data_IF_989489107923
#
_entry.id   IF_989489107923
#
_cell.length_a   1.000
_cell.length_b   1.000
_cell.length_c   1.000
_cell.angle_alpha   90.00
_cell.angle_beta   90.00
_cell.angle_gamma   90.00
#
_symmetry.space_group_name_H-M   'P 1'
#
loop_
_entity.id
_entity.type
_entity.pdbx_description
1 polymer ?
#
# COMPACT_ATOMS: atom_id res chain seq x y z
N UNK A 1 -16.47 -6.49 15.15
CA UNK A 1 -16.28 -6.88 13.83
C UNK A 1 -14.62 -6.68 13.18
N UNK A 2 -14.58 -7.68 12.06
CA UNK A 2 -13.02 -7.43 11.66
C UNK A 2 -13.26 -6.22 10.61
N UNK A 3 -12.73 -5.24 11.01
CA UNK A 3 -12.98 -4.22 10.04
C UNK A 3 -11.49 -3.64 9.73
N UNK A 4 -11.15 -3.00 8.58
CA UNK A 4 -10.10 -2.53 7.55
C UNK A 4 -10.51 -1.16 6.89
N UNK A 5 -9.57 -0.48 7.84
CA UNK A 5 -9.64 1.17 7.28
C UNK A 5 -8.20 1.67 6.43
N UNK A 6 -8.54 2.34 5.08
CA UNK A 6 -8.03 2.90 4.44
C UNK A 6 -7.69 4.55 4.59
N UNK A 7 -6.80 4.28 5.50
CA UNK A 7 -6.62 6.55 5.96
C UNK A 7 -5.96 6.96 4.82
N UNK A 8 -6.53 8.16 4.60
CA UNK A 8 -5.41 9.10 3.98
C UNK A 8 -6.53 10.47 4.37
N UNK A 9 -5.50 10.71 5.26
CA UNK A 9 -4.82 12.26 5.78
C UNK A 9 -4.40 13.44 4.59
N UNK A 10 -4.63 14.34 4.89
CA UNK A 10 -4.76 15.75 4.03
C UNK A 10 -2.96 15.51 3.71
N UNK A 11 -2.04 14.83 4.55
CA UNK A 11 -0.26 15.04 3.43
C UNK A 11 -0.33 14.80 2.42
N UNK A 12 0.05 15.90 1.36
CA UNK A 12 0.39 15.87 0.18
C UNK A 12 1.62 16.26 -0.38
N UNK A 13 2.38 16.38 0.35
CA UNK A 13 3.65 15.97 0.07
C UNK A 13 4.54 14.98 0.31
N UNK A 14 5.86 15.10 -0.21
CA UNK A 14 6.51 14.32 -0.50
C UNK A 14 7.90 14.48 -0.67
N UNK A 15 9.15 14.34 -0.77
CA UNK A 15 10.40 14.49 -0.40
C UNK A 15 11.12 13.82 -1.77
N UNK A 16 10.73 13.15 -2.24
CA UNK A 16 10.75 13.04 -3.70
C UNK A 16 9.76 13.57 -4.77
N UNK A 17 10.50 13.75 -5.76
CA UNK A 17 9.97 14.67 -7.29
C UNK A 17 9.97 13.42 -8.40
N UNK A 18 8.86 12.15 -8.35
CA UNK A 18 8.65 10.93 -9.69
C UNK A 18 8.17 11.96 -10.53
N UNK A 19 8.73 12.02 -11.99
CA UNK A 19 7.96 12.54 -12.79
C UNK A 19 6.61 11.99 -13.28
N UNK A 20 6.27 10.68 -12.80
CA UNK A 20 5.41 9.61 -12.93
C UNK A 20 4.60 9.26 -12.24
N UNK A 21 4.82 10.05 -10.73
CA UNK A 21 3.55 10.46 -9.60
C UNK A 21 2.86 11.20 -9.88
N UNK A 22 1.39 10.50 -9.77
CA UNK A 22 0.34 11.60 -9.98
C UNK A 22 0.05 12.20 -8.85
N UNK A 23 0.34 12.00 -7.51
CA UNK A 23 0.39 12.41 -6.43
C UNK A 23 0.81 13.70 -5.79
N UNK A 24 2.18 12.98 -5.40
CA UNK A 24 2.80 14.35 -4.64
C UNK A 24 3.46 15.53 -5.34
N UNK A 25 2.71 16.50 -5.80
CA UNK A 25 3.32 17.58 -6.61
C UNK A 25 3.10 18.70 -5.76
N UNK A 26 2.91 18.85 -4.81
CA UNK A 26 2.76 19.74 -3.60
C UNK A 26 3.78 19.87 -2.65
N UNK A 27 4.21 20.76 -2.29
CA UNK A 27 5.00 21.55 -0.33
C UNK A 27 3.90 21.36 -0.07
N UNK A 28 3.29 20.81 1.41
CA UNK A 28 2.61 21.49 2.38
C UNK A 28 2.91 22.76 3.30
N UNK A 29 2.43 23.64 3.14
CA UNK A 29 2.15 24.88 4.31
C UNK A 29 2.74 24.29 5.62
N UNK A 30 3.52 25.13 6.66
CA UNK A 30 3.33 24.69 8.41
C UNK A 30 2.33 24.57 8.91
N UNK A 31 1.08 25.30 8.09
CA UNK A 31 -0.55 25.17 8.43
C UNK A 31 -0.82 23.81 8.42
N UNK A 32 -0.49 23.36 6.72
CA UNK A 32 -1.13 22.28 6.42
C UNK A 32 -0.35 20.19 6.99
N UNK A 33 0.73 20.97 7.11
CA UNK A 33 1.35 19.53 7.96
C UNK A 33 1.01 19.96 9.14
N UNK A 34 0.62 21.51 9.75
CA UNK A 34 -0.10 20.17 11.43
C UNK A 34 -1.44 20.17 11.19
N UNK A 35 -2.30 20.47 10.36
CA UNK A 35 -3.64 19.84 10.24
C UNK A 35 -3.52 18.51 9.97
N UNK A 36 -2.64 18.17 9.20
CA UNK A 36 -2.35 16.69 8.80
C UNK A 36 -1.91 15.78 10.53
N UNK A 37 -0.87 15.94 11.08
CA UNK A 37 -0.55 15.96 12.26
C UNK A 37 -2.00 15.27 13.03
N UNK A 38 -2.64 16.55 13.27
CA UNK A 38 -3.77 16.84 14.55
C UNK A 38 -4.72 15.61 13.84
N UNK A 39 -5.13 15.68 12.32
CA UNK A 39 -6.20 14.50 11.56
C UNK A 39 -5.58 13.31 12.46
N UNK A 40 -4.33 13.03 12.25
CA UNK A 40 -3.45 11.66 12.04
C UNK A 40 -3.65 11.00 13.97
N UNK A 41 -3.47 12.33 14.30
CA UNK A 41 -3.45 11.94 15.86
C UNK A 41 -4.95 11.77 16.58
N UNK A 42 -6.10 12.73 16.17
CA UNK A 42 -7.40 11.90 16.66
C UNK A 42 -7.87 10.64 15.81
N UNK A 43 -7.41 10.44 14.50
CA UNK A 43 -7.54 8.86 14.07
C UNK A 43 -6.81 8.27 15.19
N UNK A 44 -5.48 8.19 15.59
CA UNK A 44 -5.16 6.90 16.64
C UNK A 44 -5.29 7.31 17.75
N UNK A 45 -6.30 8.30 17.85
CA UNK A 45 -7.12 8.17 19.55
C UNK A 45 -8.37 7.39 19.14
N UNK A 46 -8.91 7.85 18.37
CA UNK A 46 -10.30 7.03 17.69
C UNK A 46 -9.91 5.11 17.19
N UNK A 47 -8.63 5.08 17.08
CA UNK A 47 -8.31 3.57 16.96
C UNK A 47 -7.97 2.61 18.11
N UNK A 48 -7.67 4.15 19.03
CA UNK A 48 -7.09 2.91 20.43
C UNK A 48 -7.96 2.71 21.51
N UNK A 49 -8.95 3.57 20.78
CA UNK A 49 -10.96 3.22 21.79
C UNK A 49 -11.61 2.37 21.44
N UNK A 50 -11.34 1.97 19.74
CA UNK A 50 -12.20 0.57 18.89
C UNK A 50 -11.91 -0.59 19.67
N UNK A 51 -11.94 -0.87 20.60
CA UNK A 51 -11.81 -1.96 21.16
C UNK A 51 -12.63 -3.57 21.13
N UNK A 52 -13.86 -2.78 20.73
CA UNK A 52 -15.12 -3.75 20.38
C UNK A 52 -14.55 -3.95 18.93
N UNK A 53 -14.01 -3.85 18.27
CA UNK A 53 -13.27 -4.16 16.78
C UNK A 53 -11.83 -4.95 16.56
N UNK A 54 -12.20 -5.43 15.21
CA UNK A 54 -10.36 -6.28 15.04
C UNK A 54 -10.32 -5.20 13.75
N UNK A 55 -8.85 -4.54 14.23
CA UNK A 55 -8.47 -3.62 13.36
C UNK A 55 -7.50 -3.92 12.23
N UNK A 56 -7.60 -3.63 11.09
CA UNK A 56 -6.84 -3.89 10.01
C UNK A 56 -6.33 -2.08 9.50
N UNK A 57 -5.59 -1.56 9.44
CA UNK A 57 -5.08 -0.18 9.17
C UNK A 57 -3.84 -0.48 8.07
N UNK A 58 -4.38 0.65 6.86
CA UNK A 58 -3.55 0.60 5.67
C UNK A 58 -3.67 2.33 5.52
N UNK A 59 -2.40 3.05 6.10
CA UNK A 59 -2.06 4.18 5.81
C UNK A 59 -1.64 4.56 4.09
N UNK A 60 -2.36 5.35 3.32
CA UNK A 60 -2.27 5.90 2.09
C UNK A 60 -2.00 7.06 2.13
N UNK A 61 -0.96 8.12 2.35
CA UNK A 61 -0.88 9.33 2.34
C UNK A 61 -0.62 9.76 0.60
N UNK A 62 -1.24 10.48 0.24
CA UNK A 62 -0.71 11.45 -1.06
C UNK A 62 0.67 11.49 -1.37
N UNK A 63 1.55 12.09 0.06
CA UNK A 63 2.91 12.42 0.30
C UNK A 63 3.46 11.31 0.48
N UNK A 64 5.19 11.19 0.97
CA UNK A 64 5.67 10.31 1.77
C UNK A 64 5.13 10.98 3.67
N UNK A 65 4.77 9.67 4.02
CA UNK A 65 4.28 9.61 5.57
C UNK A 65 5.65 9.83 6.19
N UNK A 66 6.42 8.68 6.27
CA UNK A 66 7.47 8.44 7.26
C UNK A 66 8.76 9.09 7.29
N UNK A 67 8.57 10.39 6.53
CA UNK A 67 10.01 11.25 6.63
C UNK A 67 8.79 12.13 7.79
N UNK A 68 7.49 11.93 8.51
CA UNK A 68 7.21 12.81 8.93
C UNK A 68 7.38 11.91 10.67
N UNK A 69 7.40 12.45 11.74
CA UNK A 69 7.75 11.70 12.84
C UNK A 69 6.79 11.22 13.78
N UNK A 70 5.61 12.19 13.34
CA UNK A 70 3.83 11.69 13.76
C UNK A 70 3.60 10.29 13.41
N UNK A 71 3.85 10.38 11.85
CA UNK A 71 3.50 9.04 11.30
C UNK A 71 3.71 7.68 11.85
N UNK A 72 5.17 7.83 12.46
CA UNK A 72 5.66 7.22 12.83
C UNK A 72 5.57 6.57 14.08
N UNK A 73 5.33 7.45 14.88
CA UNK A 73 4.60 7.44 16.47
C UNK A 73 3.66 6.83 15.85
N UNK A 74 2.23 6.98 15.31
CA UNK A 74 1.41 6.46 15.44
C UNK A 74 1.64 5.16 14.89
N UNK A 75 2.28 4.52 13.74
CA UNK A 75 2.12 3.35 13.73
C UNK A 75 3.04 2.08 14.44
N UNK A 76 3.82 3.10 15.51
CA UNK A 76 4.40 2.50 16.42
C UNK A 76 3.48 2.31 17.90
N UNK A 77 2.55 3.23 17.97
CA UNK A 77 1.51 3.21 18.93
C UNK A 77 0.74 2.07 18.54
N UNK A 78 -0.01 2.23 17.20
CA UNK A 78 -1.17 1.43 16.94
C UNK A 78 -0.52 -0.43 16.31
N UNK A 79 0.54 -0.47 16.40
CA UNK A 79 1.32 -1.87 16.59
C UNK A 79 0.97 -2.62 17.55
N UNK A 80 1.09 -1.87 19.12
CA UNK A 80 1.16 -2.61 19.82
C UNK A 80 -0.27 -2.70 20.76
N UNK A 81 -1.56 -2.37 19.84
CA UNK A 81 -2.86 -2.19 20.76
C UNK A 81 -3.35 -3.90 20.24
N UNK A 82 -4.17 -4.02 20.88
CA UNK A 82 -4.48 -5.61 21.12
C UNK A 82 -5.28 -6.23 20.14
N UNK A 83 -6.04 -5.31 19.99
CA UNK A 83 -7.10 -5.21 19.00
C UNK A 83 -6.86 -4.88 17.53
N UNK A 84 -5.31 -4.17 17.43
CA UNK A 84 -4.93 -3.93 15.77
C UNK A 84 -4.11 -5.37 15.47
N UNK A 85 -4.65 -5.90 14.58
CA UNK A 85 -4.66 -7.21 13.68
C UNK A 85 -3.28 -6.87 12.83
N UNK A 86 -3.41 -6.09 12.04
CA UNK A 86 -2.17 -4.98 11.20
C UNK A 86 -1.83 -3.81 10.95
N UNK A 87 -1.16 -3.06 11.07
CA UNK A 87 -0.86 -2.08 10.91
C UNK A 87 0.21 -1.15 9.47
N UNK A 88 -0.22 -1.11 8.58
CA UNK A 88 0.70 -0.84 7.29
C UNK A 88 0.65 0.62 6.77
N UNK A 89 1.30 0.65 6.02
CA UNK A 89 1.54 2.25 5.45
C UNK A 89 2.52 1.96 3.83
N UNK A 90 2.02 2.39 2.60
CA UNK A 90 2.65 2.99 1.67
C UNK A 90 3.84 3.74 1.35
N UNK A 91 4.63 4.02 1.07
CA UNK A 91 5.99 4.44 2.04
C UNK A 91 7.22 4.31 0.44
N UNK A 92 8.15 5.25 -0.14
CA UNK A 92 8.99 5.54 -0.53
C UNK A 92 10.15 5.03 0.10
N UNK A 93 10.35 4.46 1.27
CA UNK A 93 11.13 3.98 2.72
C UNK A 93 12.09 5.32 2.57
N UNK A 94 12.54 6.27 2.27
CA UNK A 94 13.05 7.36 2.24
C UNK A 94 13.71 7.94 3.27
N UNK A 95 13.09 7.34 4.70
CA UNK A 95 13.47 8.01 5.93
C UNK A 95 14.22 6.84 6.34
N UNK A 96 14.86 7.07 7.67
CA UNK A 96 15.32 6.63 8.56
C UNK A 96 14.78 4.79 9.16
N UNK A 97 15.73 3.87 9.34
CA UNK A 97 14.71 2.68 9.70
C UNK A 97 14.65 2.60 11.28
N UNK A 98 15.20 3.38 11.68
CA UNK A 98 15.59 2.52 13.76
C UNK A 98 14.48 2.93 14.37
N UNK A 99 13.36 3.76 14.08
CA UNK A 99 11.95 3.77 14.36
C UNK A 99 11.60 2.72 15.02
N UNK A 100 11.79 1.49 13.38
CA UNK A 100 10.69 0.61 13.82
C UNK A 100 11.19 -1.05 14.95
N UNK A 101 12.70 -0.24 15.61
CA UNK A 101 13.03 -1.31 16.38
C UNK A 101 11.87 -0.66 17.56
N UNK A 102 11.19 0.15 17.86
CA UNK A 102 10.32 0.61 18.76
C UNK A 102 8.96 -0.25 18.49
N UNK A 103 8.20 -0.94 17.35
CA UNK A 103 7.08 -1.39 16.69
C UNK A 103 7.02 -2.62 17.06
N UNK A 104 5.75 -2.92 17.30
CA UNK A 104 5.81 -4.82 17.25
C UNK A 104 5.89 -5.09 16.07
N UNK A 105 6.74 -5.97 15.15
CA UNK A 105 7.33 -6.49 14.27
C UNK A 105 6.12 -7.70 13.53
N UNK A 106 5.44 -8.01 14.51
CA UNK A 106 4.21 -9.04 14.23
C UNK A 106 2.74 -7.90 13.74
N UNK A 107 3.45 -7.19 13.91
CA UNK A 107 1.40 -6.23 13.57
C UNK A 107 2.08 -5.27 12.41
N UNK A 108 3.22 -4.76 12.35
CA UNK A 108 3.22 -3.69 11.67
C UNK A 108 3.82 -4.18 10.12
N UNK A 109 3.66 -3.45 8.79
CA UNK A 109 4.45 -4.00 7.70
C UNK A 109 3.96 -2.78 6.97
N UNK A 110 5.65 -2.41 5.98
CA UNK A 110 5.34 -1.93 5.06
C UNK A 110 5.39 -2.27 3.46
N UNK A 111 4.82 -1.57 3.07
CA UNK A 111 4.78 -1.44 1.48
C UNK A 111 5.52 -0.60 0.65
N UNK A 112 6.50 -1.38 0.54
CA UNK A 112 7.82 -0.27 0.36
C UNK A 112 7.57 0.08 -1.26
N UNK A 113 8.32 1.19 -1.95
CA UNK A 113 8.21 1.41 -3.20
C UNK A 113 9.61 1.95 -3.35
N UNK A 114 10.18 1.47 -4.48
CA UNK A 114 11.73 1.36 -4.63
C UNK A 114 11.41 2.74 -6.04
N UNK A 115 12.01 3.86 -6.22
CA UNK A 115 12.13 5.17 -7.28
C UNK A 115 14.16 5.48 -7.82
N UNK A 116 13.71 4.64 -8.79
CA UNK A 116 15.67 4.80 -9.73
C UNK A 116 16.09 5.80 -9.22
N UNK A 117 14.92 6.94 -9.60
CA UNK A 117 15.62 8.46 -10.50
C UNK A 117 15.60 9.54 -8.67
N UNK A 118 15.57 8.49 -7.62
CA UNK A 118 15.08 9.40 -6.20
C UNK A 118 16.21 8.69 -5.20
N UNK A 119 16.44 7.65 -5.18
CA UNK A 119 17.18 7.48 -4.60
C UNK A 119 18.47 6.27 -4.90
N UNK A 120 20.07 5.87 -4.48
CA UNK A 120 20.71 5.10 -4.87
C UNK A 120 20.26 3.73 -4.62
N UNK A 121 20.07 3.12 -5.52
CA UNK A 121 20.03 1.46 -4.99
C UNK A 121 20.42 0.88 -3.80
N UNK A 122 21.55 1.15 -3.96
CA UNK A 122 22.34 0.41 -2.43
C UNK A 122 21.75 0.85 -1.19
N UNK A 123 21.37 1.73 -0.97
CA UNK A 123 20.98 2.65 0.09
C UNK A 123 19.17 2.01 0.59
N UNK A 124 18.46 2.09 -0.45
CA UNK A 124 17.29 1.38 -0.54
C UNK A 124 17.56 -0.30 -0.38
N UNK A 125 18.31 -0.97 -1.05
CA UNK A 125 18.41 -1.93 -0.93
C UNK A 125 19.19 -2.36 0.94
N UNK A 126 19.86 -1.24 1.33
CA UNK A 126 20.65 -1.41 2.79
C UNK A 126 19.15 -1.28 3.86
N UNK A 127 18.56 -0.51 3.80
CA UNK A 127 17.14 -0.09 4.54
C UNK A 127 16.55 -1.54 4.04
N UNK A 128 15.91 -2.00 2.83
CA UNK A 128 15.33 -3.35 3.67
C UNK A 128 16.19 -4.59 4.36
N UNK A 129 17.35 -4.51 4.07
CA UNK A 129 17.96 -5.76 5.06
C UNK A 129 17.85 -5.29 6.04
N UNK A 130 17.90 -3.93 6.52
CA UNK A 130 17.69 -3.59 8.26
C UNK A 130 16.16 -3.98 8.52
N UNK A 131 14.90 -3.65 7.83
CA UNK A 131 13.50 -4.27 8.26
C UNK A 131 13.73 -5.98 7.72
N UNK A 132 14.23 -6.30 7.58
CA UNK A 132 14.24 -8.28 7.17
C UNK A 132 15.14 -8.53 8.43
N UNK A 133 16.22 -7.97 8.87
CA UNK A 133 16.40 -8.28 10.23
C UNK A 133 16.35 -7.69 11.41
N UNK A 134 15.36 -7.07 10.97
CA UNK A 134 14.56 -6.51 12.31
C UNK A 134 13.27 -7.53 12.15
N UNK A 135 12.77 -8.58 11.57
CA UNK A 135 11.46 -9.21 11.11
C UNK A 135 10.41 -8.60 10.71
N UNK A 136 10.53 -7.05 10.38
CA UNK A 136 8.91 -6.25 10.00
C UNK A 136 8.97 -7.08 8.42
N UNK A 137 7.41 -7.55 8.80
CA UNK A 137 6.93 -7.83 7.43
C UNK A 137 6.99 -6.73 6.55
N UNK A 138 7.14 -6.67 5.13
CA UNK A 138 7.47 -5.77 3.91
C UNK A 138 7.10 -6.55 2.57
N UNK A 139 6.66 -5.50 1.48
CA UNK A 139 7.28 -6.10 0.51
C UNK A 139 7.39 -4.97 -0.20
N UNK A 140 8.24 -5.24 -1.38
CA UNK A 140 9.24 -3.94 -2.06
C UNK A 140 8.28 -3.95 -3.56
N UNK A 141 8.28 -3.02 -4.33
CA UNK A 141 7.30 -2.55 -5.82
C UNK A 141 8.53 -1.77 -6.05
N UNK A 142 8.06 -1.34 -7.83
CA UNK A 142 8.63 -0.69 -8.78
C UNK A 142 7.19 -0.24 -9.72
N UNK A 143 7.63 0.57 -10.25
CA UNK A 143 6.68 1.14 -11.49
C UNK A 143 7.10 0.87 -12.57
N UNK A 144 6.10 0.01 -13.30
CA UNK A 144 6.48 -0.86 -14.54
C UNK A 144 7.01 0.01 -15.39
N UNK A 145 7.44 1.14 -15.61
CA UNK A 145 8.45 1.79 -17.12
C UNK A 145 9.01 0.99 -17.44
N UNK A 146 9.32 1.13 -18.80
CA UNK A 146 10.43 0.51 -19.93
C UNK A 146 12.36 0.44 -19.18
N UNK A 147 12.25 1.69 -18.74
CA UNK A 147 13.48 2.31 -18.33
C UNK A 147 13.93 1.35 -16.88
N UNK A 148 12.65 0.84 -16.13
CA UNK A 148 13.13 0.62 -14.79
C UNK A 148 13.39 -1.25 -14.98
N UNK A 149 12.80 -1.74 -16.13
CA UNK A 149 13.39 -3.01 -15.72
C UNK A 149 14.46 -3.51 -15.46
N UNK A 150 15.79 -2.83 -15.92
CA UNK A 150 17.04 -3.14 -15.37
C UNK A 150 17.17 -3.34 -13.55
N UNK A 151 16.41 -2.35 -13.44
CA UNK A 151 16.34 -2.08 -11.66
C UNK A 151 15.46 -2.94 -10.78
N UNK A 152 14.20 -3.81 -11.51
CA UNK A 152 13.58 -4.31 -10.88
C UNK A 152 13.96 -5.73 -10.65
N UNK A 153 14.75 -5.96 -12.11
CA UNK A 153 15.65 -7.61 -12.13
C UNK A 153 16.73 -7.41 -11.23
N UNK A 154 17.39 -6.26 -10.95
CA UNK A 154 18.27 -6.31 -9.85
C UNK A 154 17.79 -6.58 -8.28
N UNK A 155 16.84 -5.73 -8.31
CA UNK A 155 16.02 -5.69 -7.26
C UNK A 155 15.65 -7.40 -6.42
N UNK A 156 14.96 -8.38 -7.55
CA UNK A 156 14.89 -9.45 -7.38
C UNK A 156 16.31 -10.07 -7.16
N UNK A 157 17.49 -10.00 -7.63
CA UNK A 157 17.86 -10.89 -7.61
C UNK A 157 18.74 -10.54 -6.60
N UNK A 158 18.51 -9.24 -5.56
CA UNK A 158 19.30 -9.20 -4.41
C UNK A 158 18.57 -8.92 -3.28
N UNK A 159 17.07 -8.93 -3.10
CA UNK A 159 16.28 -9.19 -2.02
C UNK A 159 15.89 -10.62 -1.68
N UNK A 160 15.97 -10.98 -0.61
CA UNK A 160 15.79 -12.15 -0.02
C UNK A 160 14.84 -12.80 -0.84
N UNK A 161 14.61 -14.23 -1.08
CA UNK A 161 13.20 -14.91 -2.08
C UNK A 161 11.79 -14.77 -1.29
N UNK A 162 11.69 -14.53 0.36
CA UNK A 162 10.93 -14.42 1.52
C UNK A 162 9.94 -13.06 0.73
N UNK A 163 10.90 -11.83 0.57
CA UNK A 163 10.64 -10.59 0.10
C UNK A 163 9.69 -10.57 -0.76
N UNK A 164 7.98 -10.32 -0.99
CA UNK A 164 8.03 -10.02 -2.49
C UNK A 164 8.14 -8.55 -3.07
N UNK A 165 8.56 -8.90 -4.69
CA UNK A 165 8.74 -8.06 -5.03
C UNK A 165 7.64 -7.96 -6.48
N UNK A 166 6.69 -6.76 -6.19
CA UNK A 166 5.23 -6.18 -7.01
C UNK A 166 5.99 -5.36 -7.88
N UNK A 167 5.32 -5.13 -9.18
CA UNK A 167 5.19 -4.10 -10.27
C UNK A 167 3.79 -3.36 -10.29
N UNK A 168 3.82 -2.28 -10.21
CA UNK A 168 2.63 -1.42 -10.30
C UNK A 168 2.72 -1.00 -11.98
N UNK A 169 1.65 -1.08 -12.57
CA UNK A 169 1.60 -0.84 -13.98
C UNK A 169 1.83 0.69 -13.83
N UNK A 170 2.41 1.54 -14.78
CA UNK A 170 2.50 2.88 -15.04
C UNK A 170 1.31 3.39 -15.55
N UNK A 171 0.74 4.45 -14.89
CA UNK A 171 -0.26 5.33 -15.07
C UNK A 171 -0.33 5.90 -17.23
N UNK A 172 -0.92 5.76 -17.50
CA UNK A 172 -1.11 6.15 -19.01
C UNK A 172 0.09 5.43 -19.73
N UNK A 173 0.84 4.22 -19.36
CA UNK A 173 1.76 3.37 -20.39
C UNK A 173 0.87 1.82 -20.59
N UNK A 174 0.66 2.24 -22.14
CA UNK A 174 -0.27 0.74 -23.07
C UNK A 174 1.34 -0.08 -22.90
N UNK A 175 1.06 -1.78 -22.33
CA UNK A 175 2.35 -2.36 -22.32
C UNK A 175 2.10 -3.50 -23.99
N UNK A 176 3.18 -3.65 -24.52
CA UNK A 176 3.18 -4.68 -25.67
C UNK A 176 3.13 -6.16 -25.29
N UNK A 177 2.88 -7.04 -25.36
CA UNK A 177 2.70 -8.43 -25.16
C UNK A 177 4.41 -8.65 -24.27
N UNK A 178 5.41 -8.23 -25.32
CA UNK A 178 6.91 -8.35 -24.96
C UNK A 178 6.87 -7.88 -23.36
N UNK A 179 6.69 -6.80 -23.34
CA UNK A 179 6.95 -5.87 -22.28
C UNK A 179 6.47 -6.28 -21.20
N UNK A 180 5.06 -6.37 -21.04
CA UNK A 180 3.84 -7.39 -20.22
C UNK A 180 4.56 -8.97 -19.38
N UNK A 181 5.16 -10.02 -20.45
CA UNK A 181 5.69 -11.14 -20.09
C UNK A 181 7.19 -10.88 -19.69
N UNK A 182 7.70 -9.64 -20.07
CA UNK A 182 9.15 -9.63 -18.98
C UNK A 182 8.54 -8.87 -17.92
N UNK A 183 7.91 -8.45 -17.23
CA UNK A 183 6.91 -7.56 -16.14
C UNK A 183 6.25 -8.93 -15.51
N UNK A 184 5.74 -9.84 -15.98
CA UNK A 184 5.28 -10.77 -16.11
C UNK A 184 6.02 -12.28 -15.01
N UNK A 185 7.07 -12.32 -15.50
CA UNK A 185 8.09 -13.09 -15.18
C UNK A 185 9.47 -12.24 -13.45
N UNK A 186 8.69 -11.52 -13.41
CA UNK A 186 9.48 -10.44 -12.41
C UNK A 186 8.34 -11.02 -11.59
N UNK A 187 6.93 -10.45 -11.85
CA UNK A 187 5.96 -10.55 -10.57
C UNK A 187 4.64 -11.39 -11.20
N UNK A 188 4.13 -12.37 -11.13
CA UNK A 188 2.84 -12.74 -11.40
C UNK A 188 2.10 -12.55 -11.19
N UNK A 189 1.58 -11.50 -10.43
CA UNK A 189 0.06 -10.83 -10.29
C UNK A 189 0.44 -9.43 -11.02
N UNK A 190 1.76 -9.05 -12.12
CA UNK A 190 1.56 -8.11 -12.80
C UNK A 190 0.59 -7.68 -13.72
N UNK A 191 -0.47 -8.80 -14.46
CA UNK A 191 -1.57 -9.09 -15.22
C UNK A 191 -2.75 -8.03 -14.58
N UNK A 192 -2.90 -8.28 -12.81
CA UNK A 192 -3.93 -7.73 -12.11
C UNK A 192 -3.84 -6.23 -12.17
N UNK A 193 -2.54 -5.51 -12.13
CA UNK A 193 -2.30 -4.39 -12.22
C UNK A 193 -2.04 -3.31 -13.87
N UNK A 194 -2.15 -4.27 -14.77
CA UNK A 194 -1.33 -4.37 -16.34
C UNK A 194 -3.27 -3.32 -16.80
N UNK A 195 -4.35 -3.86 -16.34
CA UNK A 195 -5.84 -3.96 -16.97
C UNK A 195 -6.67 -3.65 -15.84
N UNK A 196 -7.23 -2.77 -16.18
CA UNK A 196 -8.80 -2.25 -15.10
C UNK A 196 -9.57 -3.57 -15.39
N UNK A 197 -10.11 -3.58 -14.38
CA UNK A 197 -11.20 -4.43 -13.86
C UNK A 197 -12.41 -4.14 -13.74
N UNK A 198 -13.30 -4.84 -14.88
CA UNK A 198 -14.77 -4.26 -14.77
C UNK A 198 -15.48 -4.83 -13.42
N UNK A 199 -16.36 -3.38 -12.62
CA UNK A 199 -16.37 -3.78 -11.31
C UNK A 199 -18.26 -3.47 -10.88
N UNK A 200 -18.59 -2.64 -12.18
CA UNK A 200 -19.89 -2.32 -11.87
C UNK A 200 -20.89 -3.59 -11.69
N UNK A 201 -21.56 -3.51 -10.67
CA UNK A 201 -22.09 -4.06 -10.32
C UNK A 201 -21.43 -5.68 -9.55
N UNK A 202 -20.19 -5.47 -9.25
CA UNK A 202 -20.10 -6.56 -8.65
C UNK A 202 -19.86 -6.80 -7.73
N UNK A 203 -19.96 -7.46 -6.66
CA UNK A 203 -19.97 -7.61 -5.07
C UNK A 203 -18.38 -7.30 -4.38
N UNK A 204 -18.25 -6.72 -3.75
CA UNK A 204 -17.01 -5.97 -3.45
C UNK A 204 -16.85 -5.49 -1.61
N UNK A 205 -15.94 -6.28 -1.44
CA UNK A 205 -15.70 -5.72 0.74
C UNK A 205 -15.57 -4.10 1.28
N UNK A 206 -15.62 -3.56 0.38
CA UNK A 206 -15.22 -2.09 0.44
C UNK A 206 -16.87 -1.52 0.57
N UNK A 207 -17.03 -0.67 1.89
CA UNK A 207 -18.43 -0.74 2.41
C UNK A 207 -19.26 -1.64 2.98
N UNK A 208 -18.60 -2.34 3.45
CA UNK A 208 -18.72 -3.58 4.56
C UNK A 208 -18.28 -4.16 5.45
N UNK A 209 -16.93 -4.48 5.55
CA UNK A 209 -15.85 -4.75 6.01
C UNK A 209 -14.62 -3.81 5.79
N UNK A 210 -14.74 -3.22 4.59
CA UNK A 210 -13.25 -2.46 4.44
C UNK A 210 -14.28 -0.95 4.01
N UNK A 211 -13.52 0.10 4.29
CA UNK A 211 -14.06 1.55 4.40
C UNK A 211 -12.31 2.78 3.96
N UNK A 212 -12.62 3.34 3.65
CA UNK A 212 -11.53 4.58 3.37
C UNK A 212 -12.13 5.57 4.12
N UNK A 213 -10.97 6.35 5.31
CA UNK A 213 -11.18 7.26 5.92
C UNK A 213 -10.21 8.79 5.41
N UNK A 214 -11.22 9.68 5.54
CA UNK A 214 -10.45 11.00 4.93
C UNK A 214 -9.85 11.68 6.96
N UNK A 215 -8.93 12.73 6.75
CA UNK A 215 -8.59 13.23 7.89
C UNK A 215 -9.74 13.92 9.12
N UNK A 216 -10.85 14.16 8.21
CA UNK A 216 -12.18 14.56 8.83
C UNK A 216 -12.90 13.59 9.36
N UNK A 217 -12.30 12.39 9.03
CA UNK A 217 -13.28 10.98 9.83
C UNK A 217 -14.03 11.03 8.66
N UNK A 218 -14.34 11.17 7.78
CA UNK A 218 -15.29 11.03 6.66
C UNK A 218 -15.44 9.49 6.25
N UNK A 219 -15.86 8.96 5.96
CA UNK A 219 -16.03 7.48 5.64
C UNK A 219 -16.86 7.23 4.58
N UNK A 220 -16.17 6.37 3.70
CA UNK A 220 -17.22 5.80 2.18
C UNK A 220 -16.49 4.47 1.78
N UNK A 221 -16.94 4.00 1.37
CA UNK A 221 -16.49 2.66 0.85
C UNK A 221 -15.31 2.60 0.28
N UNK A 222 -14.51 3.43 -0.74
CA UNK A 222 -13.43 3.16 -1.04
C UNK A 222 -12.78 4.80 -1.38
N UNK A 223 -11.78 4.83 -1.65
CA UNK A 223 -11.03 5.84 -2.35
C UNK A 223 -11.96 6.81 -3.35
N UNK A 224 -12.53 5.99 -4.21
CA UNK A 224 -12.48 6.04 -5.28
C UNK A 224 -14.29 6.34 -5.48
N UNK A 225 -14.79 6.21 -4.33
CA UNK A 225 -16.45 6.07 -4.91
C UNK A 225 -16.74 7.56 -3.39
N UNK A 226 -16.86 8.43 -4.19
CA UNK A 226 -17.88 10.01 -3.16
C UNK A 226 -18.33 9.57 -2.31
N UNK A 227 -19.25 8.51 -2.48
CA UNK A 227 -20.49 8.59 -1.60
C UNK A 227 -19.92 8.59 -0.07
N UNK A 228 -20.62 9.13 0.94
CA UNK A 228 -20.32 8.81 1.97
C UNK A 228 -21.04 7.75 2.72
N UNK A 229 -20.41 7.15 3.77
CA UNK A 229 -21.66 6.27 4.83
C UNK A 229 -21.57 6.86 6.19
N UNK A 230 -20.83 8.22 6.33
CA UNK A 230 -20.99 8.57 7.94
C UNK A 230 -19.44 9.09 8.46
N UNK A 231 -19.62 9.47 9.36
CA UNK A 231 -18.47 9.35 9.76
C UNK A 231 -17.89 9.10 11.04
N UNK A 232 -16.43 8.88 11.31
CA UNK A 232 -15.43 7.68 12.11
C UNK A 232 -15.74 8.04 13.57
N UNK A 233 -15.61 9.36 13.63
CA UNK A 233 -15.24 9.76 14.74
C UNK A 233 -16.74 9.64 15.85
N UNK A 234 -18.31 9.91 15.02
CA UNK A 234 -19.49 9.85 15.93
C UNK A 234 -19.97 9.05 15.81
N UNK A 235 -19.50 7.54 15.15
CA UNK A 235 -19.86 6.05 14.79
C UNK A 235 -21.05 6.02 13.99
N UNK A 236 -21.78 6.57 12.97
CA UNK A 236 -22.77 7.50 12.23
C UNK A 236 -22.46 6.24 11.02
N UNK A 237 -21.13 5.74 10.66
CA UNK A 237 -20.72 5.17 9.94
C UNK A 237 -21.45 3.61 9.88
N UNK A 238 -21.21 3.06 11.01
CA UNK A 238 -21.63 1.67 11.62
C UNK A 238 -23.16 1.14 10.99
N UNK A 239 -23.81 2.03 10.86
CA UNK A 239 -25.45 1.70 10.83
C UNK A 239 -25.33 1.54 9.14
N UNK A 240 -24.34 2.05 8.58
CA UNK A 240 -24.44 2.21 6.68
C UNK A 240 -23.23 0.66 6.26
N UNK A 241 -22.79 0.22 7.50
CA UNK A 241 -22.00 -1.05 6.84
C UNK A 241 -22.92 -1.67 6.13
N UNK A 242 -22.86 -2.38 4.99
CA UNK A 242 -23.28 -3.41 4.69
C UNK A 242 -22.79 -4.20 3.05
N UNK A 243 -23.02 -5.41 2.64
CA UNK A 243 -22.63 -5.57 1.58
C UNK A 243 -22.87 -5.28 0.19
N UNK A 244 -22.13 -4.81 -0.48
CA UNK A 244 -22.95 -3.12 -1.99
C UNK A 244 -21.91 -3.84 -2.60
N UNK A 245 -22.95 -4.01 -4.04
CA UNK A 245 -22.17 -3.89 -5.45
C UNK A 245 -21.73 -2.74 -5.65
N UNK A 246 -20.33 -2.47 -6.50
CA UNK A 246 -19.55 -1.24 -6.80
C UNK A 246 -20.03 -0.89 -7.96
N UNK A 247 -20.36 0.78 -8.04
CA UNK A 247 -21.12 1.51 -8.73
C UNK A 247 -20.10 1.58 -9.79
N UNK A 248 -18.73 1.95 -9.85
CA UNK A 248 -17.76 1.97 -10.92
C UNK A 248 -17.86 1.15 -11.70
N UNK A 249 -17.74 1.83 -13.13
CA UNK A 249 -17.43 0.61 -14.54
C UNK A 249 -16.36 0.12 -14.71
N UNK A 250 -15.32 0.78 -14.23
CA UNK A 250 -13.58 0.20 -13.42
C UNK A 250 -13.14 0.48 -12.46
N UNK A 251 -12.04 -0.23 -12.59
CA UNK A 251 -11.31 -0.75 -11.29
C UNK A 251 -10.10 -0.90 -11.51
N UNK A 252 -8.83 -0.39 -11.35
CA UNK A 252 -7.53 -0.23 -12.03
C UNK A 252 -6.63 0.62 -10.69
N UNK A 253 -6.94 0.67 -9.54
CA UNK A 253 -5.99 0.91 -8.14
C UNK A 253 -6.29 -0.03 -7.72
N UNK A 254 -5.15 -0.76 -7.19
CA UNK A 254 -4.30 -1.97 -6.01
C UNK A 254 -5.27 -1.89 -5.36
N UNK A 255 -5.51 -0.88 -3.98
CA UNK A 255 -6.09 -0.83 -3.22
C UNK A 255 -7.71 -0.85 -3.08
N UNK A 256 -8.02 -0.33 -4.81
CA UNK A 256 -9.32 -0.67 -4.90
C UNK A 256 -9.82 -2.31 -5.09
N UNK A 257 -8.83 -2.43 -6.40
CA UNK A 257 -9.69 -3.96 -7.14
C UNK A 257 -8.97 -5.19 -6.36
N UNK A 258 -8.44 -5.42 -5.41
CA UNK A 258 -7.86 -6.35 -4.75
C UNK A 258 -9.11 -6.61 -3.74
N UNK A 259 -10.56 -6.03 -3.30
CA UNK A 259 -11.36 -5.82 -2.95
C UNK A 259 -12.17 -6.46 -3.20
N UNK A 260 -12.51 -6.51 -4.86
CA UNK A 260 -13.19 -6.90 -5.63
C UNK A 260 -13.03 -8.51 -5.18
N UNK A 261 -14.77 -9.36 -4.74
CA UNK A 261 -14.60 -10.65 -4.37
C UNK A 261 -14.67 -11.79 -5.49
N UNK A 262 -14.76 -10.99 -7.18
CA UNK A 262 -14.62 -12.23 -8.36
C UNK A 262 -13.12 -12.27 -8.82
N UNK A 263 -12.45 -11.64 -7.88
CA UNK A 263 -10.42 -11.55 -7.76
C UNK A 263 -10.59 -12.49 -6.85
N UNK A 264 -9.41 -13.66 -6.84
CA UNK A 264 -8.39 -14.36 -5.71
C UNK A 264 -7.85 -13.69 -5.11
N UNK A 265 -7.73 -12.11 -4.65
CA UNK A 265 -6.36 -11.98 -4.54
C UNK A 265 -6.54 -11.89 -2.55
N UNK A 266 -7.80 -12.24 -2.29
CA UNK A 266 -8.06 -12.33 -0.98
C UNK A 266 -7.23 -13.93 -0.43
N UNK A 267 -7.27 -14.71 -1.61
CA UNK A 267 -7.10 -16.16 -1.38
C UNK A 267 -5.36 -16.11 -1.44
N UNK A 268 -4.56 -15.03 -2.52
CA UNK A 268 -3.53 -15.04 -2.97
C UNK A 268 -2.73 -14.52 -1.80
N UNK A 269 -3.33 -13.14 -1.48
CA UNK A 269 -2.50 -12.80 0.04
C UNK A 269 -2.50 -12.82 1.43
N UNK A 270 -4.01 -13.76 1.37
CA UNK A 270 -4.44 -13.80 2.82
C UNK A 270 -4.37 -12.99 3.81
N UNK A 271 -4.05 -12.92 4.97
CA UNK A 271 -3.65 -11.83 5.76
C UNK A 271 -2.28 -10.57 5.21
N UNK A 272 -2.34 -10.84 3.90
CA UNK A 272 -1.05 -9.87 3.46
C UNK A 272 -1.28 -8.69 2.61
N UNK A 273 -2.98 -8.73 2.63
CA UNK A 273 -3.60 -8.04 1.95
C UNK A 273 -2.97 -6.37 1.84
N UNK A 274 -3.07 -5.60 3.34
CA UNK A 274 -2.45 -4.39 3.23
C UNK A 274 -0.90 -4.02 2.75
N UNK A 275 -0.45 -4.63 3.17
CA UNK A 275 1.17 -4.74 3.04
C UNK A 275 1.74 -5.48 1.73
N UNK A 276 0.79 -5.97 0.58
CA UNK A 276 0.98 -6.77 -0.23
C UNK A 276 1.74 -7.21 -0.21
N UNK A 277 1.91 -8.46 0.82
CA UNK A 277 2.99 -9.77 0.79
C UNK A 277 1.77 -11.23 0.69
N UNK A 278 2.04 -12.00 -0.40
CA UNK A 278 0.97 -13.37 -1.10
C UNK A 278 1.98 -13.96 -0.09
N UNK A 279 0.46 -15.10 0.31
CA UNK A 279 0.78 -16.36 1.07
C UNK A 279 1.61 -17.01 1.31
N UNK A 280 1.87 -17.45 -0.44
CA UNK A 280 2.99 -18.03 -0.87
C UNK A 280 4.19 -17.12 -2.44
N UNK A 281 5.01 -16.43 -1.70
CA UNK A 281 5.90 -15.72 -2.87
C UNK A 281 6.02 -16.55 -3.80
N UNK A 282 5.39 -15.99 -5.31
CA UNK A 282 5.36 -16.76 -6.98
C UNK A 282 6.77 -16.72 -6.91
N UNK A 283 7.67 -17.82 -7.31
CA UNK A 283 9.16 -18.69 -7.23
C UNK A 283 8.43 -17.56 -9.19
N UNK A 284 9.92 -16.81 -9.04
CA UNK A 284 10.32 -16.28 -10.40
C UNK A 284 10.91 -17.46 -11.22
N UNK A 285 10.42 -17.58 -12.32
CA UNK A 285 11.10 -18.22 -13.27
C UNK A 285 11.96 -18.07 -14.04
N UNK A 286 13.18 -18.09 -13.43
CA UNK A 286 14.61 -18.02 -14.23
C UNK A 286 14.46 -18.84 -15.56
N UNK A 287 14.36 -17.79 -17.08
CA UNK A 287 13.99 -17.92 -17.69
C UNK A 287 15.62 -17.80 -18.41
N UNK A 288 16.68 -17.99 -17.65
CA UNK A 288 17.72 -17.52 -18.39
C UNK A 288 18.32 -18.53 -19.35
N UNK A 289 17.85 -17.93 -20.54
CA UNK A 289 18.16 -18.42 -22.22
C UNK A 289 20.09 -17.36 -21.84
N UNK A 290 20.40 -18.41 -21.61
CA UNK A 290 22.51 -18.03 -21.83
C UNK A 290 22.41 -17.92 -23.09
N UNK A 291 22.70 -17.04 -23.73
CA UNK A 291 23.15 -17.09 -25.19
C UNK A 291 24.34 -17.16 -25.56
N UNK A 292 25.27 -18.32 -25.84
CA UNK A 292 26.28 -17.42 -25.39
C UNK A 292 26.99 -16.70 -26.99
N UNK A 293 27.60 -15.73 -26.63
CA UNK A 293 28.07 -14.76 -27.62
C UNK A 293 29.26 -15.78 -28.45
N UNK A 294 29.31 -14.73 -29.65
CA UNK A 294 30.37 -15.35 -30.46
C UNK A 294 31.88 -15.11 -30.41
#
# INVERSE_FOLDING_TARGET
>A
MDLTVLYRGPLASCDYDCPYCPFAKRRDSTAQLRADRDALERFTDWASGATGDRLSLLFTPWGEGLVRSWYRRALTGLSHLPHVARVAIQTNLSCRTDWVADADPATLALWCTYHPDQTPYDRFLAKCADLDARGVRFSVGIVGLPGHLGHARRLRADLPPHVYLWVNAAEGHTYTDEEAARWTALDALFPYSRTPHRSAGLPCRTGESVVSVDGSGTVRRCHFVPTELGNLYDGSYRSALRPRACPLALCDCHIGYVHLETLPLYDVFAGGVLERVPAVVPAVTHSLSRTPMP
#
